data_IF_124318382705
#
_entry.id   IF_124318382705
#
_cell.length_a   1.000
_cell.length_b   1.000
_cell.length_c   1.000
_cell.angle_alpha   90.00
_cell.angle_beta   90.00
_cell.angle_gamma   90.00
#
_symmetry.space_group_name_H-M   'P 1'
#
loop_
_entity.id
_entity.type
_entity.pdbx_description
1 polymer ?
#
# COMPACT_ATOMS: atom_id res chain seq x y z
N UNK A 1 -13.73 -35.81 -54.87
CA UNK A 1 -13.76 -35.21 -53.29
C UNK A 1 -12.95 -33.94 -52.78
N UNK A 2 -12.94 -32.78 -53.13
CA UNK A 2 -12.66 -31.89 -52.57
C UNK A 2 -12.46 -31.31 -50.75
N UNK A 3 -11.43 -31.67 -49.96
CA UNK A 3 -11.71 -31.43 -49.03
C UNK A 3 -11.10 -30.53 -48.35
N UNK A 4 -11.54 -28.82 -48.01
CA UNK A 4 -10.95 -28.02 -47.97
C UNK A 4 -9.95 -28.10 -46.83
N UNK A 5 -8.50 -27.54 -46.78
CA UNK A 5 -7.53 -27.17 -45.87
C UNK A 5 -8.13 -26.08 -44.87
N UNK A 6 -8.19 -26.59 -43.40
CA UNK A 6 -8.73 -25.83 -42.58
C UNK A 6 -7.07 -24.79 -42.51
N UNK A 7 -7.54 -23.34 -42.51
CA UNK A 7 -6.19 -22.47 -42.34
C UNK A 7 -6.40 -22.30 -40.93
N UNK A 8 -5.12 -23.11 -40.36
CA UNK A 8 -5.36 -22.70 -38.94
C UNK A 8 -4.76 -21.29 -38.68
N UNK A 9 -5.42 -20.41 -38.01
CA UNK A 9 -5.41 -19.23 -37.84
C UNK A 9 -4.26 -19.11 -36.74
N UNK A 10 -3.43 -19.19 -36.68
CA UNK A 10 -2.26 -18.57 -35.77
C UNK A 10 -2.82 -17.01 -35.48
N UNK A 11 -3.68 -17.25 -34.10
CA UNK A 11 -3.27 -15.69 -33.25
C UNK A 11 -1.95 -16.01 -32.46
N UNK A 12 -1.37 -15.48 -33.17
CA UNK A 12 0.12 -14.51 -32.95
C UNK A 12 -0.58 -13.04 -32.89
N UNK A 13 -1.60 -12.60 -32.50
CA UNK A 13 -2.27 -11.83 -32.39
C UNK A 13 -2.61 -11.18 -30.97
N UNK A 14 -1.48 -11.19 -30.07
CA UNK A 14 -1.27 -10.27 -29.12
C UNK A 14 -0.05 -9.17 -29.34
N UNK A 15 -0.49 -8.36 -30.05
CA UNK A 15 0.80 -7.18 -29.92
C UNK A 15 1.12 -7.01 -28.37
N UNK A 16 2.29 -7.52 -28.03
CA UNK A 16 3.35 -7.11 -26.66
C UNK A 16 3.10 -5.60 -27.45
N UNK A 17 2.07 -5.24 -26.84
CA UNK A 17 2.05 -3.13 -26.90
C UNK A 17 2.26 -3.14 -25.81
N UNK A 18 3.93 -3.26 -26.05
CA UNK A 18 4.84 -2.04 -24.99
C UNK A 18 4.78 -2.05 -23.88
N UNK A 19 5.17 -3.22 -23.02
CA UNK A 19 5.36 -3.16 -21.59
C UNK A 19 6.90 -2.47 -21.31
N UNK A 20 6.13 -1.03 -21.11
CA UNK A 20 7.44 -0.48 -20.47
C UNK A 20 7.30 0.53 -19.48
N UNK A 21 7.64 0.97 -18.71
CA UNK A 21 7.16 2.32 -17.58
C UNK A 21 8.20 3.10 -17.44
N UNK A 22 7.56 3.95 -16.91
CA UNK A 22 8.42 5.12 -16.66
C UNK A 22 8.70 5.55 -15.60
N UNK A 23 10.07 5.94 -15.29
CA UNK A 23 10.79 5.56 -14.04
C UNK A 23 11.28 7.88 -13.58
N UNK A 24 10.91 8.46 -12.73
CA UNK A 24 10.98 9.89 -12.62
C UNK A 24 12.05 9.57 -11.45
N UNK A 25 13.26 10.31 -11.33
CA UNK A 25 13.98 10.94 -10.66
C UNK A 25 14.98 11.87 -10.68
N UNK A 26 15.79 12.45 -10.53
CA UNK A 26 16.82 13.48 -10.16
C UNK A 26 16.08 15.00 -10.47
N UNK A 27 16.66 15.23 -11.62
CA UNK A 27 16.12 16.76 -11.60
C UNK A 27 14.93 16.43 -12.95
N UNK A 28 14.06 16.00 -12.62
CA UNK A 28 12.73 15.58 -13.11
C UNK A 28 13.37 14.88 -14.22
N UNK A 29 14.46 13.99 -14.27
CA UNK A 29 14.66 12.72 -15.62
C UNK A 29 13.78 11.88 -15.39
N UNK A 30 13.91 11.54 -16.88
CA UNK A 30 12.77 10.32 -16.92
C UNK A 30 13.32 8.90 -17.50
N UNK A 31 13.45 7.52 -17.06
CA UNK A 31 13.90 6.58 -17.58
C UNK A 31 12.95 5.63 -17.98
N UNK A 32 12.25 5.49 -18.86
CA UNK A 32 12.00 3.98 -20.00
C UNK A 32 12.56 2.77 -19.45
N UNK A 33 11.81 1.83 -19.14
CA UNK A 33 12.55 0.37 -18.79
C UNK A 33 11.51 -0.28 -18.97
N UNK A 34 12.02 -1.70 -19.51
CA UNK A 34 10.79 -3.07 -19.57
C UNK A 34 11.20 -3.58 -18.49
N UNK A 35 9.56 -3.61 -18.12
CA UNK A 35 9.85 -4.78 -16.92
C UNK A 35 9.58 -6.56 -17.63
N UNK A 36 9.58 -6.84 -18.46
CA UNK A 36 9.63 -7.99 -18.67
C UNK A 36 11.32 -8.61 -18.46
N UNK A 37 11.38 -8.27 -17.61
CA UNK A 37 12.99 -9.23 -16.82
C UNK A 37 12.41 -9.53 -15.33
N UNK A 38 13.89 -10.46 -15.15
CA UNK A 38 13.49 -10.77 -13.33
C UNK A 38 13.79 -9.25 -12.53
N UNK A 39 12.74 -9.28 -11.46
CA UNK A 39 12.50 -7.96 -10.55
C UNK A 39 14.23 -7.45 -10.19
N UNK A 40 15.45 -8.58 -9.99
CA UNK A 40 16.26 -8.17 -9.85
C UNK A 40 17.23 -6.99 -10.57
N UNK A 41 16.85 -7.67 -11.88
CA UNK A 41 17.15 -7.05 -12.97
C UNK A 41 16.81 -5.86 -13.32
N UNK A 42 15.92 -5.65 -13.20
CA UNK A 42 15.03 -4.22 -13.33
C UNK A 42 15.50 -3.27 -12.52
N UNK A 43 15.29 -3.68 -11.29
CA UNK A 43 16.09 -2.65 -10.16
C UNK A 43 17.64 -2.50 -10.16
N UNK A 44 18.22 -3.40 -10.80
CA UNK A 44 19.78 -2.65 -10.66
C UNK A 44 19.75 -2.03 -12.29
N UNK A 45 18.62 -2.05 -13.25
CA UNK A 45 18.76 -0.84 -14.35
C UNK A 45 18.23 0.44 -13.77
N UNK A 46 17.20 0.58 -12.57
CA UNK A 46 17.20 1.53 -12.10
C UNK A 46 18.14 2.30 -11.22
N UNK A 47 18.81 1.63 -10.78
CA UNK A 47 20.25 2.06 -9.70
C UNK A 47 21.13 2.82 -10.78
N UNK A 48 21.20 1.68 -11.80
CA UNK A 48 22.37 2.71 -12.90
C UNK A 48 21.63 3.69 -13.43
N UNK A 49 20.34 3.95 -13.84
CA UNK A 49 20.03 5.12 -14.21
C UNK A 49 20.00 6.48 -13.16
N UNK A 50 19.62 5.65 -12.01
CA UNK A 50 19.68 7.18 -10.88
C UNK A 50 20.93 7.09 -10.18
N UNK A 51 21.86 6.27 -10.60
CA UNK A 51 23.37 7.06 -10.41
C UNK A 51 23.36 6.19 -8.45
N UNK A 52 22.31 5.29 -8.37
CA UNK A 52 22.29 4.87 -6.66
C UNK A 52 23.46 3.66 -6.43
N UNK A 53 23.98 3.59 -5.68
CA UNK A 53 24.54 2.71 -5.04
C UNK A 53 23.84 1.44 -4.95
N UNK A 54 25.35 0.55 -5.35
CA UNK A 54 24.59 -1.13 -5.44
C UNK A 54 24.11 -1.66 -3.92
N UNK A 55 24.23 -1.35 -3.01
CA UNK A 55 24.18 -1.67 -1.01
C UNK A 55 23.09 -0.88 -1.18
N UNK A 56 22.52 0.37 -1.88
CA UNK A 56 21.10 0.55 -1.61
C UNK A 56 20.07 0.29 -1.43
N UNK A 57 19.23 0.14 -0.90
CA UNK A 57 17.60 -0.14 -1.10
C UNK A 57 16.99 0.69 -1.79
N UNK A 58 16.20 0.17 -2.89
CA UNK A 58 15.58 0.61 -4.18
C UNK A 58 14.36 0.02 -4.45
N UNK A 59 13.39 1.06 -4.60
CA UNK A 59 11.96 0.54 -4.74
C UNK A 59 11.13 2.16 -5.56
N UNK A 60 9.99 1.45 -6.01
CA UNK A 60 8.78 2.26 -6.53
C UNK A 60 7.81 3.06 -6.22
N UNK A 61 7.36 4.33 -6.11
CA UNK A 61 6.00 4.48 -5.60
C UNK A 61 5.15 5.23 -6.73
N UNK A 62 3.78 4.94 -7.16
CA UNK A 62 2.93 5.42 -7.91
C UNK A 62 2.67 6.37 -7.45
N UNK A 63 1.66 7.39 -8.87
CA UNK A 63 1.51 8.67 -8.62
C UNK A 63 0.28 8.64 -7.40
N UNK A 64 -0.28 7.75 -6.73
CA UNK A 64 -1.78 7.20 -6.11
C UNK A 64 -0.72 6.82 -4.51
N UNK A 65 0.35 6.89 -4.40
CA UNK A 65 1.42 6.67 -3.39
C UNK A 65 1.10 5.17 -2.77
N UNK A 66 1.26 3.81 -3.70
CA UNK A 66 1.35 2.65 -3.35
C UNK A 66 2.86 2.48 -3.69
N UNK A 67 3.61 1.26 -2.56
CA UNK A 67 4.60 0.62 -2.98
C UNK A 67 4.81 -0.23 -3.21
N UNK A 68 5.92 -0.47 -4.90
CA UNK A 68 5.28 -1.76 -5.42
C UNK A 68 6.57 -3.20 -4.33
N UNK A 69 7.47 -2.54 -3.15
CA UNK A 69 7.98 -3.65 -2.98
C UNK A 69 8.88 -4.43 -3.48
N UNK A 70 9.51 -4.13 -4.59
CA UNK A 70 10.48 -4.42 -5.56
C UNK A 70 11.39 -5.70 -4.80
N UNK A 71 11.75 -5.37 -3.32
CA UNK A 71 12.74 -5.95 -2.72
C UNK A 71 12.52 -6.90 -2.09
N UNK A 72 11.25 -7.59 -2.75
CA UNK A 72 10.33 -9.01 -1.90
C UNK A 72 10.82 -10.11 -2.50
N UNK A 73 10.93 -9.69 -4.15
CA UNK A 73 10.83 -11.24 -4.73
C UNK A 73 12.03 -11.02 -5.76
N UNK A 74 13.09 -11.67 -5.95
CA UNK A 74 14.04 -11.08 -6.82
C UNK A 74 13.63 -11.98 -8.45
N UNK A 75 13.17 -12.89 -7.75
CA UNK A 75 13.48 -13.97 -8.79
C UNK A 75 12.00 -13.92 -10.10
N UNK A 76 10.69 -13.30 -9.32
CA UNK A 76 9.35 -12.67 -9.98
C UNK A 76 9.69 -11.78 -10.95
N UNK A 77 9.03 -11.66 -12.31
CA UNK A 77 9.07 -10.79 -13.09
C UNK A 77 8.67 -9.18 -12.49
N UNK A 78 8.86 -8.20 -13.00
CA UNK A 78 8.90 -7.01 -12.56
C UNK A 78 7.46 -6.60 -13.11
N UNK A 79 7.13 -7.15 -14.10
CA UNK A 79 5.92 -6.92 -14.51
C UNK A 79 4.51 -7.13 -13.65
N UNK A 80 5.01 -8.19 -12.92
CA UNK A 80 3.84 -8.92 -12.11
C UNK A 80 3.75 -7.57 -10.71
N UNK A 81 4.19 -6.64 -10.74
CA UNK A 81 5.04 -5.60 -9.48
C UNK A 81 4.06 -3.88 -10.25
N UNK A 82 4.40 -4.35 -11.10
CA UNK A 82 4.79 -2.87 -11.84
C UNK A 82 3.51 -2.80 -13.52
N UNK A 83 2.94 -1.65 -13.52
CA UNK A 83 1.64 -1.53 -14.85
C UNK A 83 2.21 -1.02 -15.85
N UNK A 84 2.11 -1.92 -16.81
CA UNK A 84 2.60 -1.19 -18.34
C UNK A 84 2.00 0.20 -18.50
N UNK A 85 3.21 1.01 -19.27
CA UNK A 85 2.32 2.73 -19.61
C UNK A 85 2.75 3.28 -18.24
N UNK A 86 2.38 2.63 -17.07
CA UNK A 86 2.83 3.61 -16.00
C UNK A 86 3.87 4.24 -15.28
N UNK A 87 3.30 5.51 -14.38
CA UNK A 87 4.90 6.43 -14.20
C UNK A 87 4.94 6.36 -12.81
N UNK A 88 6.34 6.05 -12.02
CA UNK A 88 6.74 5.77 -11.35
C UNK A 88 7.57 6.23 -10.51
N UNK A 89 8.13 6.98 -9.16
CA UNK A 89 8.60 8.00 -8.44
C UNK A 89 10.00 6.96 -7.96
N UNK A 90 11.03 7.06 -8.28
CA UNK A 90 12.35 6.09 -7.83
C UNK A 90 12.24 6.59 -6.20
N UNK A 91 12.38 5.51 -5.30
CA UNK A 91 12.35 5.59 -3.62
C UNK A 91 13.85 5.28 -3.31
N UNK A 92 14.27 5.83 -2.36
CA UNK A 92 15.54 5.00 -1.38
C UNK A 92 14.83 4.42 -0.14
N UNK A 93 14.46 4.00 0.42
CA UNK A 93 13.82 2.71 1.27
C UNK A 93 15.23 2.62 2.58
N UNK A 94 15.01 3.01 3.86
CA UNK A 94 16.11 3.47 4.93
C UNK A 94 15.39 2.50 6.11
N UNK A 95 15.74 1.23 6.46
CA UNK A 95 14.88 0.20 7.22
C UNK A 95 15.82 0.51 8.51
N UNK A 96 15.10 0.82 9.45
CA UNK A 96 15.36 1.14 10.98
C UNK A 96 15.27 -0.24 11.43
N UNK A 97 16.03 -0.79 11.53
CA UNK A 97 16.30 -2.79 12.21
C UNK A 97 15.16 -3.13 12.26
N UNK A 98 14.97 -4.28 12.83
CA UNK A 98 13.82 -5.24 12.48
C UNK A 98 12.20 -4.91 12.69
N UNK A 99 11.86 -3.72 13.85
CA UNK A 99 10.83 -3.33 14.41
C UNK A 99 10.66 -1.80 14.17
N UNK A 100 11.51 -0.97 13.30
CA UNK A 100 11.41 0.18 12.64
C UNK A 100 10.38 0.54 11.85
N UNK A 101 9.60 1.50 11.67
CA UNK A 101 9.26 1.75 10.40
C UNK A 101 10.41 2.17 9.18
N UNK A 102 10.10 1.62 7.99
CA UNK A 102 10.76 1.85 6.85
C UNK A 102 10.64 4.08 6.92
N UNK A 103 11.87 4.36 6.36
CA UNK A 103 11.99 5.53 5.83
C UNK A 103 12.04 5.40 3.99
N UNK A 104 11.27 6.38 3.87
CA UNK A 104 10.97 6.34 2.23
C UNK A 104 10.99 7.67 1.86
N UNK A 105 12.86 7.91 1.02
CA UNK A 105 13.16 8.78 0.51
C UNK A 105 13.19 9.28 -0.92
N UNK A 106 12.74 10.25 -1.91
CA UNK A 106 12.17 10.45 -3.10
C UNK A 106 13.90 10.56 -3.43
N UNK A 107 13.64 10.20 -4.85
CA UNK A 107 15.04 10.61 -5.90
C UNK A 107 14.93 11.38 -6.32
N UNK A 108 13.71 11.73 -6.62
CA UNK A 108 13.20 12.82 -7.56
C UNK A 108 13.26 14.41 -6.82
N UNK A 109 14.18 15.38 -7.14
CA UNK A 109 14.05 16.76 -6.86
C UNK A 109 13.01 17.26 -6.95
N UNK A 110 12.72 18.17 -5.83
CA UNK A 110 11.29 19.28 -6.22
C UNK A 110 9.98 18.13 -6.09
N UNK A 111 9.87 17.07 -5.64
CA UNK A 111 8.53 16.43 -5.27
C UNK A 111 7.35 16.92 -4.70
N UNK A 112 7.85 17.80 -3.69
CA UNK A 112 7.24 18.43 -3.11
C UNK A 112 6.29 19.82 -3.86
N UNK A 113 6.51 20.00 -5.09
CA UNK A 113 6.33 21.05 -6.31
C UNK A 113 5.59 20.52 -7.29
N UNK A 114 5.72 19.36 -7.56
CA UNK A 114 5.45 18.47 -8.72
C UNK A 114 4.59 17.52 -8.56
N UNK A 115 4.48 16.95 -7.03
CA UNK A 115 3.52 16.03 -7.04
C UNK A 115 3.08 16.27 -4.92
N UNK A 116 2.64 17.30 -4.75
CA UNK A 116 2.82 17.45 -3.37
C UNK A 116 1.58 16.51 -2.60
N UNK A 117 1.11 16.12 -3.00
CA UNK A 117 -0.07 14.93 -2.29
C UNK A 117 0.57 13.72 -2.26
N UNK A 118 1.53 13.14 -3.01
CA UNK A 118 2.28 12.39 -3.28
C UNK A 118 3.29 12.11 -1.83
N UNK A 119 4.07 13.33 -2.09
CA UNK A 119 5.20 13.94 -0.71
C UNK A 119 4.39 13.70 0.69
N UNK A 120 3.35 14.14 0.52
CA UNK A 120 2.22 14.12 2.02
C UNK A 120 1.80 12.37 2.17
N UNK A 121 1.55 11.69 1.11
CA UNK A 121 1.25 9.78 1.26
C UNK A 121 3.09 9.26 1.50
N UNK A 122 3.80 9.32 1.35
CA UNK A 122 5.12 9.09 1.39
C UNK A 122 5.52 9.55 2.60
N UNK A 123 5.42 10.66 3.00
CA UNK A 123 5.67 10.91 4.86
C UNK A 123 4.67 10.05 5.81
N UNK A 124 3.79 10.58 5.46
CA UNK A 124 2.65 9.15 6.00
C UNK A 124 3.22 7.70 6.09
N UNK A 125 3.89 7.26 5.13
CA UNK A 125 4.00 5.91 5.07
C UNK A 125 5.38 5.34 5.85
N UNK A 126 5.69 6.76 5.88
CA UNK A 126 7.52 6.77 6.48
C UNK A 126 7.24 6.84 8.21
N UNK A 127 6.04 7.36 8.84
CA UNK A 127 5.53 7.85 10.02
C UNK A 127 4.26 7.18 10.16
N UNK A 128 4.21 5.85 10.39
CA UNK A 128 2.60 5.71 10.13
C UNK A 128 1.85 5.38 11.77
N UNK A 129 2.48 6.72 12.83
CA UNK A 129 1.98 6.30 14.21
C UNK A 129 1.65 7.99 14.94
N UNK A 130 1.96 8.72 13.84
CA UNK A 130 1.82 10.32 14.76
C UNK A 130 0.56 11.32 14.02
N UNK A 131 -0.24 10.70 13.21
CA UNK A 131 -1.67 11.42 12.94
C UNK A 131 -2.47 10.76 14.04
N UNK A 132 -2.43 10.79 14.78
CA UNK A 132 -3.96 9.82 15.56
C UNK A 132 -4.29 10.20 16.78
N UNK A 133 -2.92 10.88 17.53
CA UNK A 133 -2.66 11.78 18.35
C UNK A 133 -3.66 12.88 18.98
N UNK A 134 -3.44 13.36 18.16
CA UNK A 134 -4.16 14.79 18.63
C UNK A 134 -5.83 14.95 18.11
N UNK A 135 -6.50 13.93 17.28
CA UNK A 135 -8.14 13.98 17.35
C UNK A 135 -8.92 13.04 18.31
N UNK A 136 -8.15 12.74 19.66
CA UNK A 136 -8.38 11.54 20.52
C UNK A 136 -8.65 12.15 21.66
N UNK A 137 -8.18 13.19 21.61
CA UNK A 137 -7.83 14.33 22.92
C UNK A 137 -9.10 15.24 22.94
N UNK A 138 -9.70 15.71 21.70
CA UNK A 138 -11.11 16.74 21.59
C UNK A 138 -12.28 15.44 21.68
N UNK A 139 -12.72 14.62 22.43
CA UNK A 139 -13.94 13.73 22.33
C UNK A 139 -14.55 13.59 23.83
N UNK A 140 -13.03 13.67 24.76
CA UNK A 140 -13.33 12.88 26.33
C UNK A 140 -13.75 14.16 27.42
N UNK A 141 -14.33 15.48 26.54
CA UNK A 141 -14.03 16.96 27.31
C UNK A 141 -15.79 17.09 27.52
N UNK A 142 -17.10 16.58 26.97
CA UNK A 142 -18.13 16.85 26.96
C UNK A 142 -19.34 15.70 27.75
N UNK A 143 -19.19 14.45 28.54
CA UNK A 143 -20.00 14.01 28.97
C UNK A 143 -20.29 14.05 30.49
N UNK A 144 -19.89 15.64 31.22
CA UNK A 144 -20.28 15.61 32.71
C UNK A 144 -21.66 16.67 32.72
N UNK A 145 -22.28 16.71 32.82
CA UNK A 145 -23.40 17.59 33.72
C UNK A 145 -24.54 16.84 33.89
N UNK A 146 -25.54 16.49 34.57
CA UNK A 146 -26.66 16.52 34.99
C UNK A 146 -27.36 15.38 34.95
N UNK A 147 -27.93 14.93 36.30
CA UNK A 147 -28.78 14.02 36.34
C UNK A 147 -29.39 14.43 37.73
N UNK A 148 -29.78 15.36 38.10
CA UNK A 148 -30.87 15.56 39.26
C UNK A 148 -32.46 15.34 38.93
N UNK A 149 -33.05 14.43 40.21
CA UNK A 149 -34.31 14.13 40.49
C UNK A 149 -35.78 14.39 39.76
N UNK A 150 -36.48 13.41 39.00
CA UNK A 150 -37.83 13.20 40.23
C UNK A 150 -38.76 11.96 39.60
N UNK A 151 -38.86 11.77 40.73
CA UNK A 151 -40.27 10.66 41.07
C UNK A 151 -41.19 11.16 40.94
N UNK A 152 -42.36 9.99 40.37
CA UNK A 152 -43.21 9.38 41.25
C UNK A 152 -43.90 8.06 40.69
N UNK A 153 -43.53 6.77 41.57
CA UNK A 153 -45.22 6.37 42.08
C UNK A 153 -46.11 5.29 40.81
N UNK A 154 -45.83 4.10 40.66
CA UNK A 154 -46.76 2.76 41.77
C UNK A 154 -46.57 2.02 40.90
N UNK A 155 -47.07 0.74 42.14
CA UNK A 155 -47.66 -0.94 41.52
C UNK A 155 -46.62 -1.76 41.16
N UNK A 156 -46.70 -3.02 41.78
CA UNK A 156 -46.00 -3.93 41.52
C UNK A 156 -46.77 -5.38 40.76
N UNK A 157 -46.67 -5.89 40.23
CA UNK A 157 -47.24 -7.66 40.26
C UNK A 157 -47.18 -8.43 39.17
N UNK A 158 -46.92 -10.14 39.56
CA UNK A 158 -46.09 -10.60 39.38
C UNK A 158 -46.46 -12.07 38.57
N UNK A 159 -45.54 -13.34 38.55
CA UNK A 159 -45.48 -14.13 38.06
C UNK A 159 -45.49 -14.49 36.81
N UNK A 160 -44.94 -15.49 35.94
CA UNK A 160 -44.34 -16.88 35.87
C UNK A 160 -43.96 -17.28 34.88
N UNK A 161 -42.76 -18.20 34.59
CA UNK A 161 -42.44 -19.93 35.16
C UNK A 161 -41.60 -19.97 34.77
N UNK A 162 -40.49 -20.91 35.52
CA UNK A 162 -39.80 -21.98 35.17
C UNK A 162 -38.77 -22.32 33.67
N UNK A 163 -37.57 -22.76 33.79
CA UNK A 163 -37.11 -23.95 33.75
C UNK A 163 -35.90 -24.13 34.39
N UNK A 164 -35.71 -24.83 35.36
CA UNK A 164 -34.08 -25.69 35.33
C UNK A 164 -33.14 -25.79 34.48
N UNK A 165 -31.31 -25.50 35.07
CA UNK A 165 -30.40 -26.83 34.44
C UNK A 165 -29.79 -26.92 35.62
N UNK A 166 -30.03 -28.01 36.15
CA UNK A 166 -28.84 -28.37 37.37
C UNK A 166 -27.44 -29.04 37.04
N UNK A 167 -26.30 -29.02 38.03
CA UNK A 167 -24.97 -30.13 37.77
C UNK A 167 -24.16 -29.22 37.20
N UNK A 168 -23.09 -28.99 38.25
CA UNK A 168 -22.38 -30.19 38.97
C UNK A 168 -20.99 -29.87 39.96
N UNK A 169 -20.45 -30.22 40.96
CA UNK A 169 -19.64 -30.15 41.59
C UNK A 169 -18.40 -29.66 41.15
N UNK A 170 -17.52 -29.12 41.99
CA UNK A 170 -16.17 -29.53 42.55
C UNK A 170 -15.24 -28.39 43.53
N UNK A 171 -15.21 -30.15 44.70
CA UNK A 171 -14.49 -29.58 45.87
C UNK A 171 -14.08 -30.45 46.03
#
# INVERSE_FOLDING_TARGET
>A
MTSTEAINADKSGNMAGQCFVVVKYGDNEEAVLNPCCSTQIFVDSIKRKCHCDSSSMLDLIDLDGQIKNLSVSSEEYASDYVTARETYVAIRVERQGESGPNKYIPLLNNLEQLHPELMVKLNNLSRPGTKNRRDRLKKTQNRTSRTNSNKPESKPRPSSSERTSKSRQGK
#
